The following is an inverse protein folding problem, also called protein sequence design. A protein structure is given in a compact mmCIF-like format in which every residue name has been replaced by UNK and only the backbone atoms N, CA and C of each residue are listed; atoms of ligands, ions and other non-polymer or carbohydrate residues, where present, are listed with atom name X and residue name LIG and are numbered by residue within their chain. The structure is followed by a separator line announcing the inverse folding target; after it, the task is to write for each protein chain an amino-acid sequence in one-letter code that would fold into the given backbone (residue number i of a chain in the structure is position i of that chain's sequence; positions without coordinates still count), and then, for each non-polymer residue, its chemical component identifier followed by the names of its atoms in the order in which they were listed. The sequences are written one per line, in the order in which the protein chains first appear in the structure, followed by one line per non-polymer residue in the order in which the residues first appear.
data_IF_528850388167
#
_entry.id   IF_528850388167
#
_cell.length_a   1.000
_cell.length_b   1.000
_cell.length_c   1.000
_cell.angle_alpha   90.00
_cell.angle_beta   90.00
_cell.angle_gamma   90.00
#
_symmetry.space_group_name_H-M   'P 1'
#
loop_
_entity.id
_entity.type
_entity.pdbx_description
1 polymer ?
#
# COMPACT_ATOMS: atom_id res chain seq x y z
N UNK A 1 18.28 -17.93 -23.13
CA UNK A 1 17.92 -18.81 -21.95
C UNK A 1 18.91 -17.89 -20.84
N UNK A 2 19.99 -17.66 -20.81
CA UNK A 2 20.80 -17.49 -19.74
C UNK A 2 20.96 -16.29 -19.51
N UNK A 3 20.72 -14.64 -20.85
CA UNK A 3 21.05 -13.70 -20.69
C UNK A 3 20.06 -12.40 -19.38
N UNK A 4 18.94 -13.46 -19.62
CA UNK A 4 17.90 -12.06 -18.92
C UNK A 4 17.91 -13.48 -17.38
N UNK A 5 18.30 -14.10 -16.84
CA UNK A 5 18.73 -14.90 -15.59
C UNK A 5 19.34 -14.64 -15.25
N UNK A 6 20.83 -14.34 -15.94
CA UNK A 6 22.53 -13.99 -15.62
C UNK A 6 22.20 -12.57 -14.96
N UNK A 7 21.14 -11.70 -15.08
CA UNK A 7 20.95 -9.97 -14.06
C UNK A 7 20.40 -10.24 -13.32
N UNK A 8 20.00 -11.51 -12.92
CA UNK A 8 19.27 -11.28 -11.12
C UNK A 8 20.25 -11.47 -10.37
N UNK A 9 20.79 -10.37 -9.66
CA UNK A 9 21.66 -10.72 -8.72
C UNK A 9 21.32 -11.50 -7.30
N UNK A 10 22.03 -12.74 -7.25
CA UNK A 10 21.95 -13.74 -6.05
C UNK A 10 20.47 -13.65 -5.25
N UNK A 11 20.42 -14.48 -5.49
CA UNK A 11 18.22 -15.23 -5.01
C UNK A 11 18.81 -14.55 -3.55
N UNK A 12 17.90 -13.60 -3.14
CA UNK A 12 17.85 -12.83 -1.83
C UNK A 12 16.74 -12.98 -0.89
N UNK A 13 17.26 -14.23 0.04
CA UNK A 13 16.26 -14.66 1.16
C UNK A 13 16.21 -13.87 2.19
N UNK A 14 15.28 -12.91 2.43
CA UNK A 14 14.82 -12.22 3.56
C UNK A 14 14.09 -13.07 4.35
N UNK A 15 14.02 -13.14 6.04
CA UNK A 15 12.96 -13.08 7.14
C UNK A 15 13.30 -12.62 7.78
N UNK A 16 11.43 -11.77 8.02
CA UNK A 16 11.56 -10.89 9.52
C UNK A 16 10.59 -11.10 10.12
N UNK A 17 10.62 -11.00 11.47
CA UNK A 17 9.48 -10.84 12.26
C UNK A 17 8.83 -9.34 12.49
N UNK A 18 7.60 -9.39 11.93
CA UNK A 18 7.20 -7.88 11.85
C UNK A 18 5.76 -8.08 13.22
N UNK A 19 5.86 -6.58 13.75
CA UNK A 19 4.07 -6.64 14.43
C UNK A 19 3.20 -7.09 13.61
N UNK A 20 2.72 -6.79 12.74
CA UNK A 20 1.69 -7.55 12.37
C UNK A 20 1.81 -8.11 10.54
N UNK A 21 1.11 -8.81 10.28
CA UNK A 21 1.24 -8.99 8.66
C UNK A 21 -0.25 -8.65 8.24
N UNK A 22 -0.20 -7.75 7.14
CA UNK A 22 -2.01 -7.15 6.73
C UNK A 22 -1.85 -7.67 5.62
N UNK A 23 -3.14 -8.38 5.49
CA UNK A 23 -3.47 -9.02 4.33
C UNK A 23 -3.73 -7.67 3.12
N UNK A 24 -3.03 -8.09 2.24
CA UNK A 24 -3.30 -6.85 0.84
C UNK A 24 -4.07 -7.90 0.39
N UNK A 25 -5.92 -7.33 0.33
CA UNK A 25 -6.72 -6.94 -0.87
C UNK A 25 -6.52 -5.44 -1.33
N UNK A 26 -6.18 -5.08 -2.42
CA UNK A 26 -5.87 -3.76 -2.95
C UNK A 26 -6.99 -3.54 -3.87
N UNK A 27 -8.07 -2.98 -3.38
CA UNK A 27 -9.16 -2.08 -4.30
C UNK A 27 -8.73 -0.90 -4.34
N UNK A 28 -8.41 -0.61 -5.89
CA UNK A 28 -7.78 0.65 -6.09
C UNK A 28 -8.93 1.94 -5.51
N UNK A 29 -10.84 1.64 -5.72
CA UNK A 29 -11.47 2.88 -5.25
C UNK A 29 -11.38 2.93 -3.45
N UNK A 30 -11.45 1.93 -3.03
CA UNK A 30 -11.15 1.52 -1.60
C UNK A 30 -10.20 2.70 -0.98
N UNK A 31 -9.29 2.23 -1.52
CA UNK A 31 -7.83 2.73 -1.07
C UNK A 31 -7.94 4.00 -1.28
N UNK A 32 -7.95 4.89 -2.64
CA UNK A 32 -8.50 6.10 -3.29
C UNK A 32 -9.70 7.08 -2.16
N UNK A 33 -10.14 6.09 -1.92
CA UNK A 33 -11.39 6.67 -0.84
C UNK A 33 -11.03 6.95 0.41
N UNK A 34 -10.39 5.96 0.88
CA UNK A 34 -9.26 6.08 2.21
C UNK A 34 -8.40 6.73 2.43
N UNK A 35 -8.01 7.08 1.56
CA UNK A 35 -6.73 8.54 1.66
C UNK A 35 -7.41 9.73 1.17
N UNK A 36 -8.32 9.84 0.65
CA UNK A 36 -9.27 10.94 0.24
C UNK A 36 -9.38 11.62 0.86
N UNK A 37 -10.08 10.67 1.95
CA UNK A 37 -11.21 10.94 3.31
C UNK A 37 -10.20 11.80 4.08
N UNK A 38 -8.91 11.52 4.15
CA UNK A 38 -7.90 12.14 5.59
C UNK A 38 -8.01 13.64 5.00
N UNK A 39 -8.78 14.21 6.10
CA UNK A 39 -8.59 15.92 6.52
C UNK A 39 -8.81 16.16 7.96
N UNK A 40 -8.44 17.02 8.56
CA UNK A 40 -8.36 17.19 10.26
C UNK A 40 -9.44 16.87 11.06
N UNK A 41 -10.59 16.72 10.35
CA UNK A 41 -11.95 16.78 10.87
C UNK A 41 -12.21 15.05 11.01
N UNK A 42 -11.58 14.64 9.61
CA UNK A 42 -11.64 13.34 9.69
C UNK A 42 -10.64 12.32 11.10
N UNK A 43 -9.69 12.73 10.57
CA UNK A 43 -8.75 12.15 12.00
C UNK A 43 -8.97 12.88 13.36
N UNK A 44 -9.62 13.34 13.86
CA UNK A 44 -10.18 14.13 14.87
C UNK A 44 -11.18 12.76 15.27
N UNK A 45 -12.33 12.95 14.54
CA UNK A 45 -13.32 12.04 14.44
C UNK A 45 -12.72 10.46 14.91
N UNK A 46 -11.81 9.85 14.25
CA UNK A 46 -10.96 8.96 14.47
C UNK A 46 -10.05 8.84 15.94
N UNK A 47 -9.98 9.96 16.18
CA UNK A 47 -9.37 10.04 17.53
C UNK A 47 -8.00 9.66 17.46
N UNK A 48 -7.05 10.22 16.44
CA UNK A 48 -5.46 9.80 15.57
C UNK A 48 -5.27 10.87 16.69
N UNK A 49 -3.91 10.12 17.17
CA UNK A 49 -2.93 10.97 18.32
C UNK A 49 -2.49 12.18 17.14
N UNK A 50 -2.14 13.63 17.97
CA UNK A 50 -1.29 14.16 16.79
C UNK A 50 -0.29 14.01 16.41
N UNK A 51 0.39 13.10 16.94
CA UNK A 51 2.28 13.15 16.63
C UNK A 51 2.10 11.88 15.46
N UNK A 52 0.67 11.21 14.69
CA UNK A 52 0.43 11.02 13.62
C UNK A 52 -0.36 11.18 12.56
N UNK A 53 -0.71 12.88 12.50
CA UNK A 53 -1.58 13.99 11.81
C UNK A 53 -0.85 14.07 10.51
N UNK A 54 0.32 14.33 10.74
CA UNK A 54 1.57 14.87 9.77
C UNK A 54 2.19 13.93 8.37
N UNK A 55 1.65 12.38 9.03
CA UNK A 55 2.05 11.38 8.63
C UNK A 55 0.56 10.97 7.74
N UNK A 56 -0.49 11.29 7.99
CA UNK A 56 -1.87 10.93 7.19
C UNK A 56 -1.42 12.32 6.29
N UNK A 57 -1.14 13.17 6.88
CA UNK A 57 -1.25 14.70 5.69
C UNK A 57 -0.37 14.16 4.91
N UNK A 58 0.73 13.81 4.71
CA UNK A 58 1.52 13.11 3.55
C UNK A 58 1.16 12.56 2.67
N UNK A 59 0.34 11.91 2.89
CA UNK A 59 -0.22 10.48 2.03
C UNK A 59 -1.06 11.17 1.19
N UNK A 60 -2.21 11.94 2.13
CA UNK A 60 -3.27 13.12 1.20
C UNK A 60 -2.19 13.89 0.13
N UNK A 61 -1.49 14.65 0.99
CA UNK A 61 0.04 15.41 -0.11
C UNK A 61 0.36 14.69 -0.82
N UNK A 62 0.45 12.94 -1.20
CA UNK A 62 1.28 12.34 -1.98
C UNK A 62 0.62 12.45 -2.98
N UNK A 63 -0.55 11.74 -2.55
CA UNK A 63 -2.22 11.68 -3.89
C UNK A 63 -2.53 12.55 -4.59
N UNK A 64 -2.59 14.32 -4.05
CA UNK A 64 -2.33 14.89 -5.05
C UNK A 64 -1.27 15.97 -5.52
N UNK A 65 -0.39 15.75 -5.08
CA UNK A 65 0.61 15.50 -6.16
C UNK A 65 0.92 14.34 -7.40
N UNK A 66 0.61 13.23 -7.32
CA UNK A 66 0.28 12.03 -8.18
C UNK A 66 -0.42 12.25 -9.08
N UNK A 67 -1.73 13.44 -8.64
CA UNK A 67 -2.97 13.30 -10.00
C UNK A 67 -2.29 14.81 -10.32
N UNK A 68 -1.75 15.80 -10.03
CA UNK A 68 -0.86 17.01 -10.61
C UNK A 68 -0.36 16.66 -11.47
N UNK A 69 0.97 15.76 -11.20
CA UNK A 69 2.00 15.31 -12.58
C UNK A 69 1.14 14.50 -13.50
N UNK A 70 -0.11 13.88 -13.38
CA UNK A 70 -1.18 13.29 -14.29
C UNK A 70 -1.94 14.50 -15.29
N UNK A 71 -1.93 15.96 -14.51
CA UNK A 71 -2.79 16.97 -15.36
C UNK A 71 -2.12 17.77 -16.14
N UNK A 72 -0.44 17.60 -15.51
CA UNK A 72 0.17 18.67 -16.45
C UNK A 72 1.13 17.98 -17.74
N UNK A 73 1.08 16.40 -17.63
CA UNK A 73 1.81 15.50 -18.65
C UNK A 73 0.90 15.43 -19.82
N UNK A 74 1.65 15.81 -20.77
CA UNK A 74 1.21 15.59 -22.15
C UNK A 74 0.71 14.72 -22.85
N UNK A 75 0.81 13.39 -22.00
CA UNK A 75 1.16 12.13 -22.69
C UNK A 75 -0.08 11.29 -21.93
N UNK A 76 -0.32 11.93 -21.19
CA UNK A 76 -1.62 11.10 -19.45
C UNK A 76 -2.83 11.27 -20.37
N UNK A 77 -3.85 10.19 -20.26
CA UNK A 77 -5.20 10.26 -20.34
C UNK A 77 -6.04 11.76 -19.68
N UNK A 78 -4.92 12.01 -18.65
CA UNK A 78 -5.57 13.52 -17.88
C UNK A 78 -4.86 14.40 -17.56
N UNK A 79 -4.22 14.59 -19.14
CA UNK A 79 -3.66 16.11 -19.60
C UNK A 79 -5.14 17.05 -19.27
N UNK A 80 -4.63 18.12 -18.66
CA UNK A 80 -5.61 19.30 -19.14
C UNK A 80 -4.74 20.29 -19.09
N UNK A 81 -4.40 20.77 -20.43
CA UNK A 81 -4.28 22.45 -20.74
C UNK A 81 -5.07 23.53 -19.93
N UNK A 82 -5.96 23.39 -19.61
CA UNK A 82 -6.59 24.79 -18.65
C UNK A 82 -6.18 24.91 -17.50
N UNK A 83 -5.78 23.44 -17.01
CA UNK A 83 -5.51 23.45 -15.36
C UNK A 83 -3.92 23.23 -14.92
N UNK A 84 -3.28 23.49 -16.20
CA UNK A 84 -1.58 23.08 -16.44
C UNK A 84 -1.31 24.48 -15.63
N UNK A 85 -1.04 25.80 -16.06
CA UNK A 85 -0.64 26.67 -15.25
C UNK A 85 -0.46 26.75 -13.73
N UNK A 86 -1.86 26.70 -13.23
CA UNK A 86 -2.37 26.83 -11.68
C UNK A 86 -1.74 25.37 -11.01
N UNK A 87 -1.65 24.37 -11.72
CA UNK A 87 -1.17 23.20 -11.38
C UNK A 87 0.31 23.28 -10.92
N UNK A 88 0.92 24.00 -12.10
CA UNK A 88 2.40 24.28 -12.22
C UNK A 88 2.72 25.20 -10.99
N UNK A 89 2.13 26.41 -10.33
CA UNK A 89 2.11 26.85 -9.42
C UNK A 89 2.48 26.13 -8.34
N UNK A 90 1.35 25.06 -7.89
CA UNK A 90 0.90 24.53 -6.57
C UNK A 90 2.28 23.19 -6.66
N UNK A 91 2.96 22.81 -7.98
CA UNK A 91 3.53 21.42 -7.51
C UNK A 91 5.10 21.65 -7.01
N UNK A 92 5.83 22.92 -6.62
CA UNK A 92 6.56 23.17 -5.55
C UNK A 92 6.24 22.82 -4.61
N UNK A 93 4.91 22.91 -3.75
CA UNK A 93 4.63 23.09 -2.67
C UNK A 93 4.11 21.43 -1.93
N UNK A 94 3.43 21.22 -3.47
CA UNK A 94 3.11 20.24 -3.69
C UNK A 94 4.11 19.01 -2.92
N UNK A 95 5.45 19.20 -3.78
CA UNK A 95 6.50 18.54 -3.75
C UNK A 95 6.99 18.40 -2.67
N UNK A 96 7.26 18.90 -1.95
CA UNK A 96 7.98 19.36 -0.36
C UNK A 96 6.95 19.29 0.49
N UNK A 97 7.45 18.30 1.60
CA UNK A 97 6.92 18.02 2.72
C UNK A 97 6.89 19.01 3.97
N UNK A 98 5.60 20.22 3.35
CA UNK A 98 5.90 21.59 4.29
C UNK A 98 4.36 21.26 4.59
N UNK A 99 4.04 22.15 5.69
CA UNK A 99 2.41 21.98 6.39
C UNK A 99 1.59 22.82 5.39
N UNK A 100 2.47 23.71 4.83
CA UNK A 100 0.94 25.15 4.01
C UNK A 100 0.18 24.38 3.25
N UNK A 101 0.43 22.83 2.59
CA UNK A 101 0.01 22.36 1.45
C UNK A 101 -1.67 22.58 1.63
N UNK A 102 -2.06 22.58 2.53
CA UNK A 102 -3.58 22.19 3.56
C UNK A 102 -4.40 23.16 2.95
N UNK A 103 -3.44 24.46 2.14
CA UNK A 103 -4.22 25.94 1.52
C UNK A 103 -4.60 25.97 -0.21
N UNK A 104 -4.02 24.52 -0.60
CA UNK A 104 -4.25 24.07 -1.88
C UNK A 104 -5.43 23.65 -1.75
N UNK A 105 -6.08 24.20 -2.58
CA UNK A 105 -7.43 23.71 -2.79
C UNK A 105 -7.43 22.37 -4.01
N UNK A 106 -7.85 21.29 -3.42
CA UNK A 106 -8.06 20.05 -3.82
C UNK A 106 -8.40 20.10 -5.87
N UNK A 107 -7.87 19.23 -6.17
CA UNK A 107 -8.61 19.05 -7.54
C UNK A 107 -8.80 17.36 -7.75
N UNK A 108 -8.25 16.70 -6.73
CA UNK A 108 -8.72 15.31 -6.66
C UNK A 108 -9.92 15.27 -7.18
N UNK A 109 -10.57 13.97 -8.12
CA UNK A 109 -12.16 13.69 -8.55
C UNK A 109 -12.25 13.26 -7.24
N UNK A 110 -13.66 13.57 -7.10
CA UNK A 110 -14.62 13.26 -5.47
C UNK A 110 -14.72 11.67 -5.79
N UNK A 111 -14.25 10.71 -4.64
CA UNK A 111 -14.89 9.03 -5.05
C UNK A 111 -16.58 9.04 -4.50
N UNK A 112 -17.03 10.39 -3.97
CA UNK A 112 -18.41 10.57 -3.87
C UNK A 112 -19.48 11.17 -4.80
N UNK A 113 -18.94 11.90 -5.78
CA UNK A 113 -19.62 12.82 -6.64
C UNK A 113 -20.56 11.84 -7.66
N UNK A 114 -21.90 12.59 -7.36
CA UNK A 114 -22.80 12.31 -7.79
C UNK A 114 -22.66 12.39 -9.61
N UNK A 115 -21.91 13.41 -9.71
CA UNK A 115 -21.73 13.90 -11.49
C UNK A 115 -20.83 12.83 -12.18
N UNK A 116 -21.69 12.68 -13.49
CA UNK A 116 -21.09 11.37 -14.30
C UNK A 116 -19.67 12.17 -14.80
N UNK A 117 -19.52 12.89 -15.04
CA UNK A 117 -17.99 14.15 -15.54
C UNK A 117 -16.89 13.59 -14.12
N UNK A 118 -17.34 13.77 -13.24
CA UNK A 118 -16.46 13.46 -12.48
C UNK A 118 -15.93 12.10 -12.42
N UNK A 119 -17.00 11.12 -12.21
CA UNK A 119 -16.88 9.74 -12.26
C UNK A 119 -16.17 9.29 -13.36
N UNK A 120 -16.01 9.56 -14.41
CA UNK A 120 -15.33 9.29 -15.76
C UNK A 120 -13.82 9.53 -15.49
N UNK A 121 -13.73 10.93 -15.15
CA UNK A 121 -12.18 11.46 -14.51
C UNK A 121 -11.37 10.29 -13.31
N UNK A 122 -12.50 10.04 -12.26
CA UNK A 122 -11.95 9.25 -11.34
C UNK A 122 -11.68 7.76 -12.11
N UNK A 123 -12.75 7.14 -13.02
CA UNK A 123 -12.37 5.72 -13.81
C UNK A 123 -11.21 5.92 -14.46
N UNK A 124 -10.68 7.21 -15.17
CA UNK A 124 -9.61 7.20 -15.90
C UNK A 124 -8.35 7.14 -15.16
N UNK A 125 -8.26 7.74 -13.83
CA UNK A 125 -7.37 7.65 -13.12
C UNK A 125 -7.11 6.65 -12.34
N UNK A 126 -7.79 5.98 -12.17
CA UNK A 126 -8.44 4.78 -11.64
C UNK A 126 -7.50 3.45 -12.46
N UNK A 127 -7.19 3.79 -13.97
CA UNK A 127 -7.02 2.88 -14.94
C UNK A 127 -5.29 3.62 -15.09
N UNK A 128 -4.79 4.74 -14.76
CA UNK A 128 -4.15 5.03 -15.32
C UNK A 128 -2.55 4.23 -14.07
N UNK A 129 -2.27 3.49 -14.61
CA UNK A 129 -1.11 2.17 -14.16
C UNK A 129 -0.09 2.82 -13.68
N UNK A 130 1.04 3.91 -13.82
CA UNK A 130 1.94 4.68 -12.50
C UNK A 130 1.17 5.65 -11.20
N UNK A 131 -0.22 5.75 -11.40
CA UNK A 131 -1.08 6.29 -9.94
C UNK A 131 -1.18 5.03 -9.55
N UNK A 132 -1.70 3.74 -10.00
CA UNK A 132 -2.70 3.01 -9.83
C UNK A 132 -1.34 1.81 -8.93
N UNK A 133 -0.16 1.97 -9.15
CA UNK A 133 1.17 1.64 -8.44
C UNK A 133 1.23 2.63 -6.97
N UNK A 134 0.98 3.82 -7.43
CA UNK A 134 1.72 4.87 -6.15
C UNK A 134 0.33 4.80 -4.86
N UNK A 135 -0.45 4.99 -5.54
CA UNK A 135 -1.70 4.28 -4.72
C UNK A 135 -1.72 3.26 -3.70
N UNK A 136 -1.19 2.36 -4.41
CA UNK A 136 -1.40 0.93 -4.13
C UNK A 136 -0.28 1.11 -2.89
N UNK A 137 0.99 1.92 -3.28
CA UNK A 137 2.28 2.16 -2.03
C UNK A 137 1.48 2.68 -0.81
N UNK A 138 0.79 4.21 -1.89
CA UNK A 138 0.37 4.48 -0.26
C UNK A 138 -0.84 4.05 0.94
N UNK A 139 -1.67 3.52 -0.14
CA UNK A 139 -2.60 1.83 0.64
C UNK A 139 -1.80 1.30 2.15
N UNK A 140 -0.96 0.85 1.41
CA UNK A 140 0.12 -0.23 2.29
C UNK A 140 0.77 0.83 3.51
N UNK A 141 0.51 2.36 3.06
CA UNK A 141 1.29 3.21 4.33
C UNK A 141 0.46 3.62 5.29
N UNK A 142 -0.31 3.89 4.81
CA UNK A 142 -1.99 4.11 5.49
C UNK A 142 -2.07 2.95 6.63
N UNK A 143 -2.69 1.60 5.79
CA UNK A 143 -2.32 0.47 6.57
C UNK A 143 -1.45 0.28 8.01
N UNK A 144 -0.41 0.39 7.98
CA UNK A 144 1.19 0.54 8.39
C UNK A 144 0.80 1.58 9.63
N UNK A 145 0.10 2.76 9.08
CA UNK A 145 0.00 3.88 9.98
C UNK A 145 -1.36 4.15 11.15
N UNK A 146 -2.70 3.07 10.49
CA UNK A 146 -3.56 2.45 10.98
C UNK A 146 -3.80 2.05 12.41
N UNK A 147 -2.79 0.43 11.73
CA UNK A 147 -2.23 -0.33 12.84
C UNK A 147 -1.35 0.18 13.70
N UNK A 148 -0.66 1.00 13.53
CA UNK A 148 -0.12 1.60 15.06
C UNK A 148 -0.67 3.15 15.54
N UNK A 149 -1.64 3.42 15.02
CA UNK A 149 -2.47 4.35 16.08
C UNK A 149 -3.43 3.50 16.46
N UNK A 150 -3.85 2.51 16.30
CA UNK A 150 -4.77 1.64 17.45
C UNK A 150 -3.75 1.07 17.93
N UNK A 151 -2.49 0.49 17.94
CA UNK A 151 -1.99 -0.28 19.63
C UNK A 151 -1.79 0.82 20.08
N UNK A 152 -1.24 2.09 19.45
CA UNK A 152 -1.03 3.40 20.69
C UNK A 152 -2.12 3.23 21.32
N UNK A 153 -3.64 3.70 20.99
CA UNK A 153 -4.46 3.98 21.76
C UNK A 153 -5.12 2.76 22.50
N UNK A 154 -4.55 1.47 22.30
CA UNK A 154 -5.09 0.13 22.93
C UNK A 154 -3.73 0.34 24.48
N UNK A 155 -2.88 0.86 23.98
CA UNK A 155 -1.89 0.84 25.16
C UNK A 155 -2.03 1.90 26.09
N UNK A 156 -2.70 2.83 25.66
CA UNK A 156 -3.04 3.98 26.50
C UNK A 156 -4.30 3.48 27.23
N UNK A 157 -4.93 2.72 26.71
CA UNK A 157 -6.42 2.20 27.67
C UNK A 157 -6.13 1.31 28.45
N UNK A 158 -5.19 0.26 28.31
CA UNK A 158 -5.19 -0.76 29.02
C UNK A 158 -4.75 -0.85 30.57
N UNK A 159 -6.22 -0.85 31.30
CA UNK A 159 -5.99 -1.68 32.47
C UNK A 159 -7.22 -3.15 32.09
N UNK A 160 -6.53 -4.21 31.97
CA UNK A 160 -7.57 -5.75 32.17
C UNK A 160 -6.89 -6.39 30.26
N UNK A 161 -6.88 -7.71 30.55
CA UNK A 161 -5.53 -8.92 31.01
C UNK A 161 -5.91 -9.64 29.08
N UNK A 162 -4.36 -10.37 29.43
CA UNK A 162 -3.38 -10.75 28.30
C UNK A 162 -4.18 -12.18 27.34
N UNK A 163 -5.27 -12.55 27.23
CA UNK A 163 -5.66 -13.88 27.02
C UNK A 163 -7.11 -13.77 25.90
N UNK A 164 -6.46 -13.18 24.59
CA UNK A 164 -7.61 -13.51 23.67
C UNK A 164 -6.77 -13.80 22.28
N UNK A 165 -6.69 -14.54 21.79
CA UNK A 165 -5.72 -15.05 20.49
C UNK A 165 -6.51 -14.16 19.44
N UNK A 166 -5.97 -13.58 18.89
CA UNK A 166 -7.17 -12.67 18.24
C UNK A 166 -6.88 -13.66 16.74
N UNK A 167 -8.16 -14.26 16.45
CA UNK A 167 -8.25 -15.13 15.63
C UNK A 167 -8.14 -14.99 14.13
N UNK A 168 -7.66 -13.63 13.89
CA UNK A 168 -7.76 -12.98 12.34
C UNK A 168 -6.20 -12.30 12.05
N UNK A 169 -5.45 -13.17 12.95
CA UNK A 169 -4.11 -12.69 12.82
C UNK A 169 -3.22 -13.60 11.50
N UNK A 170 -2.87 -13.07 10.29
CA UNK A 170 -2.09 -13.86 9.39
C UNK A 170 -0.67 -14.06 10.27
N UNK A 171 0.03 -15.20 10.30
CA UNK A 171 1.10 -15.61 11.10
C UNK A 171 2.03 -15.63 10.53
N UNK A 172 2.08 -15.62 8.90
CA UNK A 172 2.89 -15.65 8.34
C UNK A 172 2.83 -15.41 6.76
N UNK A 173 3.85 -14.84 5.72
CA UNK A 173 3.41 -14.30 4.43
C UNK A 173 5.09 -14.74 4.00
N UNK A 174 4.85 -14.93 2.58
CA UNK A 174 5.89 -14.46 1.39
C UNK A 174 5.39 -14.06 0.34
N UNK A 175 6.66 -13.15 0.30
CA UNK A 175 6.32 -12.45 -0.96
C UNK A 175 8.00 -12.61 -2.40
N UNK A 176 7.36 -12.92 -3.14
CA UNK A 176 8.17 -13.22 -4.32
C UNK A 176 8.37 -12.18 -5.56
N UNK A 177 9.54 -11.71 -6.22
CA UNK A 177 9.51 -10.89 -6.67
C UNK A 177 10.03 -11.46 -8.03
N UNK A 178 9.74 -10.72 -9.29
CA UNK A 178 10.64 -11.39 -10.43
C UNK A 178 12.19 -11.13 -10.28
N UNK A 179 12.88 -10.20 -9.72
CA UNK A 179 14.36 -9.85 -9.44
C UNK A 179 14.95 -11.11 -8.28
N UNK A 180 14.17 -12.16 -7.87
CA UNK A 180 15.05 -12.75 -7.01
C UNK A 180 14.48 -13.19 -5.84
N UNK A 181 14.02 -11.81 -5.39
CA UNK A 181 13.76 -11.59 -4.00
C UNK A 181 12.62 -12.11 -3.54
N UNK A 182 12.84 -13.31 -2.53
CA UNK A 182 11.88 -13.56 -1.42
C UNK A 182 12.29 -12.92 -0.12
N UNK A 183 10.93 -12.48 0.54
CA UNK A 183 10.51 -11.75 2.08
C UNK A 183 9.61 -12.74 2.74
N UNK A 184 10.61 -13.37 3.76
CA UNK A 184 9.62 -14.20 4.23
C UNK A 184 9.63 -13.16 5.76
N UNK A 185 7.82 -12.93 6.04
CA UNK A 185 7.77 -12.43 7.36
C UNK A 185 6.87 -13.24 8.51
N UNK A 186 6.88 -12.96 9.35
CA UNK A 186 6.11 -14.17 10.92
C UNK A 186 5.61 -12.48 11.66
N UNK A 187 4.46 -12.78 11.73
CA UNK A 187 3.65 -12.05 12.98
C UNK A 187 4.62 -12.31 14.16
N UNK A 188 4.98 -10.89 15.24
CA UNK A 188 5.72 -11.24 16.08
C UNK A 188 4.69 -11.98 17.48
N UNK A 189 3.60 -12.02 17.44
CA UNK A 189 2.49 -13.28 17.97
C UNK A 189 2.64 -14.44 17.39
N UNK A 190 3.34 -14.79 16.84
CA UNK A 190 3.75 -16.28 17.04
C UNK A 190 4.64 -16.69 17.92
N UNK A 191 5.55 -15.52 18.26
CA UNK A 191 6.24 -16.06 19.29
C UNK A 191 5.27 -16.45 21.19
N UNK A 192 4.34 -16.02 20.79
CA UNK A 192 3.61 -16.16 22.32
C UNK A 192 2.57 -17.66 21.68
N UNK A 193 2.80 -18.08 20.86
CA UNK A 193 2.04 -19.26 20.68
C UNK A 193 2.76 -20.72 21.80
N UNK A 194 2.33 -21.43 21.74
CA UNK A 194 3.34 -22.60 22.57
C UNK A 194 3.99 -23.25 21.13
N UNK A 195 4.86 -24.17 21.45
CA UNK A 195 5.75 -24.78 21.35
C UNK A 195 5.72 -25.01 19.93
N UNK A 196 4.27 -26.12 20.10
CA UNK A 196 3.74 -26.74 18.66
C UNK A 196 2.93 -26.35 18.19
N UNK A 197 2.11 -25.33 18.64
CA UNK A 197 1.55 -24.42 17.24
C UNK A 197 2.14 -23.60 16.78
N UNK A 198 3.63 -23.20 17.22
CA UNK A 198 4.33 -22.24 16.41
C UNK A 198 4.87 -23.07 15.16
N UNK A 199 5.19 -24.58 15.99
CA UNK A 199 6.13 -25.28 14.78
C UNK A 199 4.55 -25.93 13.70
N UNK A 200 4.09 -25.97 13.83
CA UNK A 200 3.25 -26.35 13.24
C UNK A 200 2.19 -24.94 11.93
N UNK A 201 2.74 -23.87 12.48
CA UNK A 201 2.60 -23.08 11.09
C UNK A 201 3.76 -22.73 10.56
N UNK A 202 5.15 -22.90 11.18
CA UNK A 202 6.18 -22.55 10.48
C UNK A 202 6.40 -23.84 9.25
N UNK A 203 6.39 -25.36 9.98
CA UNK A 203 5.52 -26.45 8.79
C UNK A 203 4.91 -25.88 7.73
N UNK A 204 3.42 -25.66 8.17
CA UNK A 204 2.32 -25.30 6.99
C UNK A 204 2.81 -24.46 6.05
N UNK A 205 3.49 -22.96 6.72
CA UNK A 205 4.01 -22.11 6.01
C UNK A 205 5.45 -22.45 4.87
N UNK A 206 6.44 -23.42 5.64
CA UNK A 206 7.18 -23.76 5.04
C UNK A 206 6.49 -24.83 3.49
N UNK A 207 5.83 -25.85 3.31
CA UNK A 207 5.31 -26.37 2.56
C UNK A 207 4.20 -25.66 1.62
N UNK A 208 3.71 -24.38 2.10
CA UNK A 208 2.83 -23.65 1.10
C UNK A 208 3.87 -22.86 0.62
N UNK A 209 5.37 -22.56 0.67
CA UNK A 209 6.39 -21.60 0.12
C UNK A 209 6.69 -22.38 -1.57
N UNK A 210 6.83 -24.20 -0.85
CA UNK A 210 7.87 -24.52 -1.79
C UNK A 210 6.81 -25.24 -3.00
N UNK A 211 5.34 -25.24 -2.52
CA UNK A 211 4.15 -25.18 -3.86
C UNK A 211 3.84 -24.20 -4.14
N UNK A 212 4.26 -23.19 -4.02
CA UNK A 212 4.19 -21.59 -4.47
C UNK A 212 4.88 -21.61 -5.55
N UNK A 213 6.12 -21.99 -4.94
CA UNK A 213 7.14 -21.60 -5.74
C UNK A 213 7.48 -22.95 -7.21
N UNK A 214 6.64 -23.90 -6.65
CA UNK A 214 6.61 -24.95 -8.12
C UNK A 214 5.40 -23.90 -8.96
N UNK A 215 4.55 -23.74 -8.19
CA UNK A 215 3.42 -23.03 -9.50
C UNK A 215 3.91 -21.99 -10.20
N UNK A 216 4.73 -21.13 -9.45
CA UNK A 216 5.51 -20.01 -9.90
C UNK A 216 6.33 -20.39 -11.20
N UNK A 217 7.14 -21.29 -11.31
CA UNK A 217 8.19 -21.65 -12.02
C UNK A 217 7.19 -22.17 -13.30
N UNK A 218 6.07 -22.98 -12.61
CA UNK A 218 5.17 -23.54 -14.19
C UNK A 218 4.76 -22.44 -15.11
N UNK A 219 4.00 -21.04 -14.29
CA UNK A 219 3.66 -20.22 -15.02
C UNK A 219 4.81 -19.30 -15.42
N UNK A 220 5.84 -18.82 -15.36
CA UNK A 220 7.18 -18.35 -16.09
C UNK A 220 7.12 -19.04 -17.05
N UNK A 221 7.37 -20.39 -16.96
CA UNK A 221 7.73 -21.72 -17.96
C UNK A 221 6.41 -21.61 -18.99
N UNK A 222 5.10 -21.49 -18.28
CA UNK A 222 4.40 -21.28 -19.40
C UNK A 222 4.11 -20.00 -20.13
N UNK A 223 4.41 -18.44 -19.69
CA UNK A 223 4.51 -17.49 -20.45
C UNK A 223 5.71 -17.57 -21.28
N UNK A 224 6.55 -17.94 -20.77
CA UNK A 224 7.64 -18.01 -22.14
C UNK A 224 7.73 -19.16 -23.30
N UNK A 225 7.12 -19.92 -23.18
CA UNK A 225 6.93 -20.92 -24.59
C UNK A 225 5.58 -20.24 -24.74
N UNK A 226 4.45 -19.89 -24.18
CA UNK A 226 3.43 -19.10 -25.05
C UNK A 226 3.76 -17.54 -25.94
N UNK A 227 4.98 -17.05 -25.47
CA UNK A 227 5.40 -15.50 -26.02
C UNK A 227 6.83 -16.09 -26.98
N UNK A 228 7.42 -17.11 -27.23
CA UNK A 228 8.47 -17.50 -27.94
C UNK A 228 9.57 -16.63 -27.55
N UNK A 229 9.88 -16.57 -26.53
CA UNK A 229 10.76 -16.25 -25.59
C UNK A 229 11.81 -17.11 -24.65
#
# INVERSE_FOLDING_TARGET
MDALLEDIPALEISTTIVREIIPEVFIPEEVYRAIYQISPSYLQSMAIDAGFCDHYFDLRRRLELQYALLVVNTESKLYNPRLKSAVQLDLPTLARSTTNWSDIPTRLPSPDSSSDRDRQILNKLLQETPFVITLRQLGKQKSFLDSRALTTQQIATADTPENQIPNDITYAKTSIKIDGKINNCYAQEILKLDAQAQQTIIELHNKGILAGEKQWHQFLGFILKTFNI
#
